data_IF_348286368881
#
_entry.id   IF_348286368881
#
_cell.length_a   1.000
_cell.length_b   1.000
_cell.length_c   1.000
_cell.angle_alpha   90.00
_cell.angle_beta   90.00
_cell.angle_gamma   90.00
#
_symmetry.space_group_name_H-M   'P 1'
#
loop_
_entity.id
_entity.type
_entity.pdbx_description
1 polymer ?
#
# COMPACT_ATOMS: atom_id res chain seq x y z
N UNK A 1 -10.00 -12.44 46.02
CA UNK A 1 -10.95 -12.66 45.03
C UNK A 1 -10.72 -11.30 44.37
N UNK A 2 -9.70 -10.74 42.71
CA UNK A 2 -9.92 -9.89 41.92
C UNK A 2 -9.57 -10.44 40.84
N UNK A 3 -10.45 -10.97 39.96
CA UNK A 3 -9.69 -11.69 38.69
C UNK A 3 -10.07 -9.77 37.88
N UNK A 4 -8.93 -9.73 37.65
CA UNK A 4 -8.79 -8.78 36.66
C UNK A 4 -9.18 -9.07 35.30
N UNK A 5 -9.80 -8.72 34.68
CA UNK A 5 -10.43 -9.07 33.27
C UNK A 5 -9.79 -8.11 32.49
N UNK A 6 -8.31 -8.39 32.26
CA UNK A 6 -7.54 -7.34 31.17
C UNK A 6 -8.36 -7.93 29.82
N UNK A 7 -9.02 -7.53 29.08
CA UNK A 7 -10.03 -7.32 27.90
C UNK A 7 -8.54 -6.79 27.10
N UNK A 8 -7.79 -8.12 26.56
CA UNK A 8 -7.11 -7.22 25.53
C UNK A 8 -8.02 -6.69 24.29
N UNK A 9 -7.51 -5.60 24.32
CA UNK A 9 -7.94 -4.83 23.16
C UNK A 9 -7.20 -5.78 22.04
N UNK A 10 -8.19 -7.10 21.34
CA UNK A 10 -7.57 -7.61 20.12
C UNK A 10 -7.37 -6.54 19.08
N UNK A 11 -5.97 -6.56 18.47
CA UNK A 11 -5.61 -5.78 17.74
C UNK A 11 -6.07 -5.84 16.51
N UNK A 12 -6.55 -4.46 15.73
CA UNK A 12 -8.02 -4.71 14.62
C UNK A 12 -7.29 -5.34 13.36
N UNK A 13 -6.19 -5.86 13.69
CA UNK A 13 -5.50 -6.61 12.21
C UNK A 13 -5.47 -8.40 12.75
N UNK A 14 -5.91 -8.64 14.04
CA UNK A 14 -6.01 -10.07 14.47
C UNK A 14 -6.94 -10.36 13.50
N UNK A 15 -8.06 -9.55 13.29
CA UNK A 15 -9.24 -9.83 12.73
C UNK A 15 -9.44 -10.10 11.35
N UNK A 16 -8.19 -9.87 10.56
CA UNK A 16 -8.26 -9.65 9.58
C UNK A 16 -6.22 -10.32 9.02
N UNK A 17 -5.96 -11.02 9.28
CA UNK A 17 -4.54 -11.59 9.08
C UNK A 17 -3.67 -11.64 7.83
N UNK A 18 -4.72 -11.64 6.89
CA UNK A 18 -4.25 -11.56 5.34
C UNK A 18 -4.18 -9.78 4.84
N UNK A 19 -4.74 -8.94 5.49
CA UNK A 19 -4.76 -7.93 5.42
C UNK A 19 -3.44 -7.10 6.56
N UNK A 20 -2.93 -8.13 7.27
CA UNK A 20 -1.50 -7.78 8.26
C UNK A 20 -0.82 -7.97 6.92
N UNK A 21 -0.54 -9.29 6.51
CA UNK A 21 0.66 -9.76 5.83
C UNK A 21 1.02 -8.83 4.88
N UNK A 22 -0.37 -8.58 3.79
CA UNK A 22 -0.95 -7.68 3.09
C UNK A 22 0.40 -6.09 3.20
N UNK A 23 -0.07 -5.52 4.02
CA UNK A 23 0.48 -4.23 4.55
C UNK A 23 1.87 -4.44 4.97
N UNK A 24 2.71 -5.71 5.57
CA UNK A 24 3.81 -5.74 5.44
C UNK A 24 4.63 -6.12 4.69
N UNK A 25 4.29 -7.00 3.67
CA UNK A 25 4.69 -7.12 2.37
C UNK A 25 4.73 -6.15 1.73
N UNK A 26 3.84 -4.97 1.80
CA UNK A 26 3.57 -3.80 0.83
C UNK A 26 4.93 -2.53 1.66
N UNK A 27 5.21 -2.63 2.51
CA UNK A 27 6.19 -2.03 4.10
C UNK A 27 7.91 -1.72 3.40
N UNK A 28 7.44 -3.63 3.30
CA UNK A 28 9.25 -4.42 2.60
C UNK A 28 9.70 -3.86 1.09
N UNK A 29 8.29 -4.05 0.57
CA UNK A 29 8.73 -3.67 -0.80
C UNK A 29 8.92 -1.97 -0.79
N UNK A 30 7.85 -0.83 -0.30
CA UNK A 30 8.53 0.25 -0.42
C UNK A 30 9.29 0.87 0.45
N UNK A 31 10.25 0.09 1.27
CA UNK A 31 11.18 0.53 2.36
C UNK A 31 12.44 0.35 1.38
N UNK A 32 12.76 -1.04 0.37
CA UNK A 32 14.01 -1.27 -0.58
C UNK A 32 13.80 -0.03 -1.96
N UNK A 33 12.32 -0.20 -2.34
CA UNK A 33 12.17 1.30 -3.16
C UNK A 33 12.87 2.66 -2.55
N UNK A 34 12.60 3.01 -1.39
CA UNK A 34 12.53 4.01 -0.83
C UNK A 34 14.73 4.17 -0.59
N UNK A 35 14.94 3.07 -0.46
CA UNK A 35 16.89 3.19 -0.81
C UNK A 35 16.91 3.30 -2.18
N UNK A 36 16.13 3.72 -3.13
CA UNK A 36 16.81 3.54 -4.47
C UNK A 36 18.20 4.42 -5.30
N UNK A 37 18.34 5.78 -4.04
CA UNK A 37 19.26 6.62 -4.65
C UNK A 37 20.58 6.05 -3.34
N UNK A 38 20.19 5.33 -2.66
CA UNK A 38 21.51 4.80 -2.12
C UNK A 38 22.52 4.08 -2.74
N UNK A 39 23.97 3.92 -2.20
CA UNK A 39 24.56 3.25 -2.95
C UNK A 39 24.62 1.24 -2.17
N UNK A 40 23.11 1.34 -1.61
CA UNK A 40 23.31 0.10 -1.16
C UNK A 40 22.86 -0.89 -2.59
N UNK A 41 23.35 -1.69 -2.87
CA UNK A 41 22.68 -2.39 -3.76
C UNK A 41 21.38 -3.21 -3.92
N UNK A 42 20.03 -2.68 -4.08
CA UNK A 42 19.16 -3.63 -4.47
C UNK A 42 18.65 -4.22 -5.94
N UNK A 43 18.21 -4.84 -5.98
CA UNK A 43 17.50 -5.61 -7.13
C UNK A 43 16.11 -4.73 -7.68
N UNK A 44 16.21 -3.33 -7.79
CA UNK A 44 14.68 -2.99 -7.74
C UNK A 44 14.11 -2.94 -9.14
N UNK A 45 14.82 -4.16 -10.23
CA UNK A 45 14.11 -4.73 -11.32
C UNK A 45 13.04 -6.02 -10.24
N UNK A 46 12.88 -6.37 -9.39
CA UNK A 46 12.45 -7.35 -8.71
C UNK A 46 11.60 -6.57 -7.72
N UNK A 47 12.11 -5.61 -7.24
CA UNK A 47 11.20 -4.71 -6.09
C UNK A 47 9.66 -4.34 -6.80
N UNK A 48 10.37 -3.54 -8.00
CA UNK A 48 8.99 -3.12 -8.64
C UNK A 48 7.86 -3.75 -9.42
N UNK A 49 8.84 -5.16 -9.51
CA UNK A 49 8.09 -6.42 -10.10
C UNK A 49 6.89 -6.63 -9.00
N UNK A 50 7.32 -7.16 -7.85
CA UNK A 50 6.87 -7.66 -6.51
C UNK A 50 5.57 -5.89 -5.82
N UNK A 51 6.29 -4.89 -5.91
CA UNK A 51 5.56 -3.66 -6.00
C UNK A 51 4.07 -3.96 -6.82
N UNK A 52 4.39 -4.38 -8.53
CA UNK A 52 3.16 -4.51 -8.95
C UNK A 52 2.19 -5.96 -9.03
N UNK A 53 3.04 -7.08 -8.78
CA UNK A 53 2.00 -8.13 -8.12
C UNK A 53 1.56 -7.78 -7.29
N UNK A 54 1.74 -7.36 -6.01
CA UNK A 54 1.08 -6.93 -5.02
C UNK A 54 -0.02 -5.88 -5.02
N UNK A 55 0.01 -5.21 -6.48
CA UNK A 55 -1.10 -4.02 -6.71
C UNK A 55 -1.70 -5.06 -7.61
N UNK A 56 -1.37 -5.29 -8.17
CA UNK A 56 -2.41 -6.51 -9.09
C UNK A 56 -3.45 -7.22 -7.87
N UNK A 57 -2.54 -7.88 -7.11
CA UNK A 57 -3.87 -8.73 -6.35
C UNK A 57 -4.67 -7.98 -5.51
N UNK A 58 -4.54 -6.79 -5.08
CA UNK A 58 -5.29 -5.91 -4.32
C UNK A 58 -6.35 -5.58 -5.12
N UNK A 59 -6.13 -5.37 -6.74
CA UNK A 59 -7.19 -5.35 -7.59
C UNK A 59 -8.31 -5.93 -8.14
N UNK A 60 -7.45 -7.32 -7.48
CA UNK A 60 -9.04 -8.60 -7.91
C UNK A 60 -9.81 -8.79 -6.78
N UNK A 61 -9.57 -8.42 -5.55
CA UNK A 61 -10.45 -8.36 -4.43
C UNK A 61 -11.81 -7.25 -4.39
N UNK A 62 -12.71 -7.86 -4.08
CA UNK A 62 -14.13 -7.31 -4.76
C UNK A 62 -14.32 -6.54 -3.40
N UNK A 63 -13.35 -5.14 -3.18
CA UNK A 63 -13.64 -4.32 -2.19
C UNK A 63 -14.91 -3.60 -2.22
N UNK A 64 -15.40 -3.51 -3.19
CA UNK A 64 -17.06 -2.61 -3.25
C UNK A 64 -17.92 -3.28 -2.00
N UNK A 65 -17.94 -4.52 -2.27
CA UNK A 65 -18.76 -5.42 -1.36
C UNK A 65 -18.49 -5.85 0.12
N UNK A 66 -17.30 -5.83 -0.02
CA UNK A 66 -16.22 -6.45 1.57
C UNK A 66 -17.19 -5.92 3.03
N UNK A 67 -16.88 -6.14 3.77
CA UNK A 67 -17.14 -5.55 5.13
C UNK A 67 -16.85 -4.28 5.42
N UNK A 68 -18.01 -3.78 6.01
CA UNK A 68 -16.88 -1.85 6.44
C UNK A 68 -16.00 -2.26 7.13
N UNK A 69 -15.93 -2.87 7.98
CA UNK A 69 -14.40 -2.63 9.28
C UNK A 69 -13.45 -3.37 7.92
N UNK A 70 -13.13 -4.24 7.47
CA UNK A 70 -12.38 -4.91 6.44
C UNK A 70 -11.97 -3.55 5.10
N UNK A 71 -12.96 -2.82 4.92
CA UNK A 71 -12.44 -2.19 3.66
C UNK A 71 -12.32 -1.04 4.79
N UNK A 72 -12.71 -0.28 5.33
CA UNK A 72 -11.87 0.51 6.68
C UNK A 72 -10.95 0.26 6.51
N UNK A 73 -10.25 -0.43 7.08
CA UNK A 73 -8.89 -1.04 7.59
C UNK A 73 -7.92 -1.13 6.08
N UNK A 74 -8.20 -1.69 4.93
CA UNK A 74 -8.04 -1.38 3.73
C UNK A 74 -7.62 -0.22 2.84
N UNK A 75 -8.53 0.81 3.43
CA UNK A 75 -8.15 1.97 2.74
C UNK A 75 -7.63 3.10 3.50
N UNK A 76 -7.79 3.23 4.67
CA UNK A 76 -6.86 3.22 5.44
C UNK A 76 -5.28 3.51 5.45
N UNK A 77 -4.56 1.82 5.20
CA UNK A 77 -3.51 1.83 5.16
C UNK A 77 -3.06 1.69 3.40
N UNK A 78 -4.29 1.74 2.59
CA UNK A 78 -3.65 1.66 1.36
C UNK A 78 -3.36 2.99 0.94
N UNK A 79 -4.09 4.53 1.50
CA UNK A 79 -3.91 5.43 1.61
C UNK A 79 -2.68 6.08 2.02
N UNK A 80 -2.20 5.62 3.15
CA UNK A 80 -0.58 5.63 4.02
C UNK A 80 0.05 5.36 2.92
N UNK A 81 -0.06 4.62 2.66
CA UNK A 81 1.06 3.29 1.24
C UNK A 81 1.07 4.45 0.09
N UNK A 82 0.52 4.77 -0.40
CA UNK A 82 0.27 6.01 -1.58
C UNK A 82 0.76 7.20 -1.25
N UNK A 83 1.05 7.77 0.35
CA UNK A 83 1.35 8.56 0.77
C UNK A 83 3.34 8.35 0.84
N UNK A 84 3.41 7.52 1.39
CA UNK A 84 4.95 6.95 1.41
C UNK A 84 5.39 6.44 0.02
N UNK A 85 4.51 6.10 -1.11
CA UNK A 85 4.98 6.14 -2.68
C UNK A 85 5.61 7.97 -2.95
N UNK A 86 4.46 9.07 -2.80
CA UNK A 86 4.52 10.19 -2.98
C UNK A 86 5.81 11.11 -2.04
N UNK A 87 6.31 10.29 -1.02
CA UNK A 87 7.40 11.20 -0.15
C UNK A 87 8.33 11.02 -0.81
N UNK A 88 8.96 9.45 -1.26
CA UNK A 88 9.86 8.80 -2.22
C UNK A 88 10.09 9.45 -3.26
N UNK A 89 8.78 9.59 -3.82
CA UNK A 89 9.20 10.25 -5.09
C UNK A 89 10.01 11.55 -5.17
N UNK A 90 9.29 12.66 -4.50
CA UNK A 90 9.57 13.70 -3.88
C UNK A 90 11.20 13.86 -3.04
N UNK A 91 11.54 13.02 -2.23
CA UNK A 91 13.22 12.85 -2.07
C UNK A 91 13.97 12.38 -3.39
N UNK A 92 13.55 11.06 -3.80
CA UNK A 92 13.69 10.58 -5.28
C UNK A 92 14.38 12.22 -6.27
N UNK A 93 13.37 13.04 -6.48
CA UNK A 93 13.74 14.06 -7.51
C UNK A 93 14.49 14.80 -6.99
N UNK A 94 14.63 15.03 -5.21
CA UNK A 94 15.78 16.17 -5.16
C UNK A 94 17.41 15.48 -5.33
N UNK A 95 17.53 14.11 -5.15
CA UNK A 95 19.06 13.73 -5.73
C UNK A 95 19.45 13.88 -7.09
N UNK A 96 18.26 13.94 -7.79
CA UNK A 96 18.90 14.22 -9.62
C UNK A 96 19.62 12.67 -9.91
N UNK A 97 19.77 11.16 -9.47
CA UNK A 97 20.52 10.48 -9.99
C UNK A 97 19.92 9.92 -11.51
N UNK A 98 20.51 10.28 -12.26
CA UNK A 98 20.38 10.09 -14.19
C UNK A 98 20.37 8.36 -14.02
N UNK A 99 20.65 7.45 -13.67
CA UNK A 99 20.95 6.17 -13.63
C UNK A 99 19.68 5.54 -13.06
N UNK A 100 19.12 6.24 -11.95
CA UNK A 100 17.69 5.73 -11.33
C UNK A 100 16.46 6.21 -12.16
N UNK A 101 16.67 7.07 -13.10
CA UNK A 101 15.94 7.96 -13.76
C UNK A 101 14.28 7.08 -14.07
N UNK A 102 14.53 5.94 -14.99
CA UNK A 102 14.02 4.93 -14.58
C UNK A 102 13.06 4.25 -13.99
N UNK A 103 13.65 3.97 -13.08
CA UNK A 103 12.62 3.42 -11.82
C UNK A 103 11.75 4.60 -11.36
N UNK A 104 12.58 5.75 -10.93
CA UNK A 104 11.47 6.97 -10.40
C UNK A 104 10.55 7.14 -11.43
N UNK A 105 10.34 6.83 -13.00
CA UNK A 105 8.88 7.16 -13.76
C UNK A 105 8.31 5.59 -13.74
N UNK A 106 8.65 4.61 -13.35
CA UNK A 106 7.83 3.51 -12.73
C UNK A 106 6.96 3.62 -11.77
N UNK A 107 7.78 4.34 -10.63
CA UNK A 107 7.13 4.63 -9.47
C UNK A 107 6.31 5.85 -9.79
N UNK A 108 6.11 7.10 -10.14
CA UNK A 108 5.12 8.01 -11.06
C UNK A 108 4.58 7.42 -11.29
N UNK A 109 4.45 6.47 -12.25
CA UNK A 109 3.16 5.72 -13.27
C UNK A 109 2.06 4.99 -12.27
N UNK A 110 3.09 4.59 -11.46
CA UNK A 110 2.72 3.30 -9.95
C UNK A 110 1.46 4.32 -8.89
N UNK A 111 2.08 5.47 -8.59
CA UNK A 111 1.49 6.17 -8.01
C UNK A 111 -0.19 6.13 -8.53
N UNK A 112 0.34 7.30 -9.76
CA UNK A 112 -1.00 7.58 -10.21
C UNK A 112 -1.77 6.78 -10.93
N UNK A 113 -1.58 5.13 -10.99
CA UNK A 113 -2.62 3.99 -11.33
C UNK A 113 -2.88 3.93 -10.34
N UNK A 114 -2.35 3.82 -8.69
CA UNK A 114 -3.08 3.93 -7.79
C UNK A 114 -3.90 5.07 -7.26
N UNK A 115 -3.58 5.93 -7.36
CA UNK A 115 -4.88 7.07 -6.68
C UNK A 115 -6.11 6.64 -8.08
N UNK A 116 -5.80 6.62 -9.02
CA UNK A 116 -7.07 6.26 -10.44
C UNK A 116 -8.10 5.42 -9.66
N UNK A 117 -7.00 4.15 -9.68
CA UNK A 117 -7.88 2.93 -9.22
C UNK A 117 -8.65 3.50 -8.40
N UNK A 118 -8.36 3.68 -7.19
CA UNK A 118 -8.55 4.22 -5.48
C UNK A 118 -9.94 5.36 -5.62
N UNK A 119 -9.83 6.15 -6.45
CA UNK A 119 -10.51 7.25 -6.86
C UNK A 119 -11.93 6.22 -7.09
N UNK A 120 -11.35 5.48 -8.63
CA UNK A 120 -12.74 4.93 -8.80
C UNK A 120 -13.31 3.46 -7.99
N UNK A 121 -12.61 3.11 -7.03
CA UNK A 121 -13.40 1.88 -6.17
C UNK A 121 -14.11 2.53 -5.16
N UNK A 122 -13.49 4.06 -4.20
CA UNK A 122 -14.31 5.10 -3.38
C UNK A 122 -16.00 4.84 -4.04
N UNK A 123 -15.75 5.19 -5.96
CA UNK A 123 -16.80 6.06 -5.76
C UNK A 123 -18.05 4.39 -6.20
N UNK A 124 -17.50 3.54 -6.76
CA UNK A 124 -18.29 1.47 -6.68
C UNK A 124 -18.76 1.72 -5.50
N UNK A 125 -18.04 1.77 -4.21
CA UNK A 125 -18.80 1.19 -2.88
C UNK A 125 -19.39 2.40 -2.84
N UNK A 126 -19.62 3.19 -2.90
CA UNK A 126 -21.14 4.48 -2.91
C UNK A 126 -22.04 4.24 -3.29
N UNK A 127 -21.64 3.85 -4.33
CA UNK A 127 -22.80 3.14 -5.75
C UNK A 127 -23.33 2.30 -4.98
N UNK A 128 -22.51 0.76 -4.49
CA UNK A 128 -23.60 -0.01 -3.70
C UNK A 128 -24.08 -0.12 -2.60
N UNK A 129 -23.26 0.73 -2.29
CA UNK A 129 -24.11 1.12 -0.58
C UNK A 129 -25.77 2.21 -1.11
N UNK A 130 -25.78 2.77 -1.78
CA UNK A 130 -26.96 3.63 -1.93
C UNK A 130 -28.20 2.77 -3.52
N UNK A 131 -27.44 1.51 -3.55
CA UNK A 131 -28.53 0.39 -4.13
C UNK A 131 -29.59 -0.28 -3.04
#
# INVERSE_FOLDING_TARGET
>A
MVKETVKRKVSTLEKFPELESYFQSLTDTTDNIAIINTHYEADHEKDFQDLENIFQNIQSIEWETADNGYYNLFTSYFTFHVKIIEEIIKEAREILNPDKREYLKLLVTYKKNADDWFAKLKKKRKAVQAA
#
